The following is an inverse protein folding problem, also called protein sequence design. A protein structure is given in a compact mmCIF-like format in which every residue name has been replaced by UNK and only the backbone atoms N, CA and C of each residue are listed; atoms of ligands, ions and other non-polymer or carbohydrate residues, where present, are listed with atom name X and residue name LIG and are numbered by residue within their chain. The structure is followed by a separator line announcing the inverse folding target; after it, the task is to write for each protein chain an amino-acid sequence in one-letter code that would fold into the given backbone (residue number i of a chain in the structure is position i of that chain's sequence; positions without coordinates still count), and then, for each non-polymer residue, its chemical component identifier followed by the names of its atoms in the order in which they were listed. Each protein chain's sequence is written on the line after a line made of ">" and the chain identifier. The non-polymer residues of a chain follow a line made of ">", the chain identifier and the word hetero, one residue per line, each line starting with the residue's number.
data_IF_316248043518
#
_entry.id   IF_316248043518
#
_cell.length_a   1.000
_cell.length_b   1.000
_cell.length_c   1.000
_cell.angle_alpha   90.00
_cell.angle_beta   90.00
_cell.angle_gamma   90.00
#
_symmetry.space_group_name_H-M   'P 1'
#
loop_
_entity.id
_entity.type
_entity.pdbx_description
1 polymer ?
#
# COMPACT_ATOMS: atom_id res chain seq x y z
N UNK A 1 -10.38 -5.99 5.82
CA UNK A 1 -9.51 -4.86 5.47
C UNK A 1 -8.29 -5.55 5.77
N UNK A 2 -7.84 -5.37 7.34
CA UNK A 2 -5.99 -5.91 7.36
C UNK A 2 -5.95 -7.40 7.47
N UNK A 3 -6.89 -8.29 6.93
CA UNK A 3 -6.66 -9.56 6.77
C UNK A 3 -5.82 -9.71 5.62
N UNK A 4 -6.18 -9.07 4.46
CA UNK A 4 -6.42 -9.40 2.98
C UNK A 4 -4.94 -8.67 2.82
N UNK A 5 -4.09 -8.53 3.65
CA UNK A 5 -2.72 -7.86 3.83
C UNK A 5 -2.43 -6.56 2.96
N UNK A 6 -1.17 -6.23 2.74
CA UNK A 6 -0.56 -5.15 2.20
C UNK A 6 -0.91 -5.50 0.59
N UNK A 7 -1.95 -4.29 -0.05
CA UNK A 7 -2.34 -4.50 -1.31
C UNK A 7 -1.10 -4.81 -2.42
N UNK A 8 -0.63 -3.64 -1.67
CA UNK A 8 0.95 -3.64 -2.72
C UNK A 8 2.19 -4.77 -2.89
N UNK A 9 2.00 -5.60 -1.22
CA UNK A 9 2.68 -6.67 -1.80
C UNK A 9 1.56 -8.12 -2.56
N UNK A 10 0.82 -7.81 -2.60
CA UNK A 10 -0.04 -8.76 -3.33
C UNK A 10 -0.01 -8.82 -4.96
N UNK A 11 0.20 -7.14 -5.10
CA UNK A 11 0.35 -7.05 -6.39
C UNK A 11 1.32 -7.58 -7.37
N UNK A 12 2.95 -7.70 -6.57
CA UNK A 12 3.90 -8.06 -6.81
C UNK A 12 3.91 -9.65 -6.33
N UNK A 13 2.76 -10.05 -5.64
CA UNK A 13 3.01 -12.08 -4.94
C UNK A 13 4.16 -11.97 -4.04
N UNK A 14 4.39 -10.69 -3.40
CA UNK A 14 5.92 -11.23 -2.41
C UNK A 14 5.62 -11.44 -1.05
N UNK A 15 6.16 -11.94 0.00
CA UNK A 15 5.98 -11.88 1.12
C UNK A 15 5.66 -10.91 1.91
N UNK A 16 5.01 -10.41 2.71
CA UNK A 16 4.61 -8.94 3.23
C UNK A 16 5.82 -8.80 4.19
N UNK A 17 6.98 -7.92 4.52
CA UNK A 17 7.96 -7.85 5.21
C UNK A 17 7.41 -7.25 6.93
N UNK A 18 5.94 -6.63 6.69
CA UNK A 18 6.11 -6.08 7.75
C UNK A 18 4.29 -6.26 8.07
N UNK A 19 4.19 -5.94 9.33
CA UNK A 19 2.09 -5.62 9.70
C UNK A 19 1.52 -4.98 8.58
N UNK A 20 0.62 -4.76 8.35
CA UNK A 20 -0.60 -4.23 7.91
C UNK A 20 -1.45 -3.30 8.25
N UNK A 21 -1.29 -1.39 7.76
CA UNK A 21 -2.21 -0.57 8.55
C UNK A 21 -3.17 -0.18 7.51
N UNK A 22 -4.17 0.70 8.11
CA UNK A 22 -5.20 0.77 7.24
C UNK A 22 -4.70 2.57 6.70
N UNK A 23 -3.98 2.31 4.96
CA UNK A 23 -4.29 4.07 4.43
C UNK A 23 -5.37 4.52 3.88
N UNK A 24 -5.30 5.65 4.48
CA UNK A 24 -6.85 6.36 3.81
C UNK A 24 -6.46 7.42 2.77
N UNK A 25 -7.05 7.42 1.65
CA UNK A 25 -6.78 7.84 0.55
C UNK A 25 -7.34 9.25 0.64
N UNK A 26 -6.63 10.26 0.07
CA UNK A 26 -6.90 11.96 0.16
C UNK A 26 -7.36 11.73 -1.61
N UNK A 27 -7.77 13.36 -1.34
CA UNK A 27 -8.83 13.23 -3.26
C UNK A 27 -7.81 13.95 -4.17
N UNK A 28 -7.30 13.30 -5.22
CA UNK A 28 -6.62 13.41 -6.34
C UNK A 28 -5.29 12.82 -5.35
N UNK A 29 -5.03 12.11 -4.76
CA UNK A 29 -4.05 11.29 -3.81
C UNK A 29 -2.78 12.15 -3.33
N UNK A 30 -2.76 13.56 -3.12
CA UNK A 30 -2.28 14.21 -2.65
C UNK A 30 -2.37 14.41 -1.10
N UNK A 31 -0.88 14.48 -0.37
CA UNK A 31 -1.06 14.31 1.06
C UNK A 31 -1.55 15.99 1.45
N UNK A 32 -2.12 15.91 2.45
CA UNK A 32 -3.02 17.65 2.61
C UNK A 32 -3.61 17.75 2.14
N UNK A 33 -4.54 17.03 1.06
CA UNK A 33 -5.87 17.02 1.19
C UNK A 33 -7.31 16.21 1.36
N UNK A 34 -7.96 16.74 1.24
CA UNK A 34 -9.17 16.43 1.89
C UNK A 34 -9.87 14.67 1.50
N UNK A 35 -9.85 13.69 3.07
CA UNK A 35 -9.91 12.15 2.77
C UNK A 35 -11.47 12.35 2.26
N UNK A 36 -10.86 11.34 1.19
CA UNK A 36 -12.32 10.95 0.04
C UNK A 36 -13.38 10.32 1.04
N UNK A 37 -13.31 9.69 1.94
CA UNK A 37 -13.87 9.53 2.99
C UNK A 37 -13.17 7.93 4.25
N UNK A 38 -14.40 7.22 4.80
CA UNK A 38 -13.76 6.30 5.76
C UNK A 38 -13.56 4.67 5.42
N UNK A 39 -14.49 5.17 3.84
CA UNK A 39 -14.48 3.33 3.20
C UNK A 39 -13.62 3.46 2.25
N UNK A 40 -12.97 4.64 2.00
CA UNK A 40 -12.08 4.86 0.46
C UNK A 40 -10.33 4.44 1.46
N UNK A 41 -10.14 3.41 1.50
CA UNK A 41 -9.01 2.82 2.46
C UNK A 41 -7.98 1.98 1.53
N UNK A 42 -7.02 1.91 1.53
CA UNK A 42 -6.10 0.60 1.01
C UNK A 42 -5.36 0.15 2.25
N UNK A 43 -4.89 -1.45 2.80
CA UNK A 43 -4.27 -1.58 3.44
C UNK A 43 -2.47 -2.24 3.15
N UNK A 44 -1.75 -1.02 3.69
CA UNK A 44 -0.57 -1.10 3.43
C UNK A 44 0.44 -1.74 4.11
N UNK A 45 1.63 -2.65 4.04
CA UNK A 45 2.42 -2.84 5.67
C UNK A 45 3.07 -2.12 5.68
N UNK A 46 4.13 -1.62 6.87
CA UNK A 46 4.63 -0.44 7.49
C UNK A 46 5.44 0.30 6.15
N UNK A 47 6.16 -0.58 5.67
CA UNK A 47 7.66 -0.53 4.16
C UNK A 47 6.36 0.39 3.44
N UNK A 48 5.62 -0.38 2.80
CA UNK A 48 4.53 0.33 1.84
C UNK A 48 3.96 1.76 2.15
N UNK A 49 3.55 2.01 3.47
CA UNK A 49 3.06 2.91 3.86
C UNK A 49 3.76 3.61 3.95
N UNK A 50 4.82 3.82 5.37
CA UNK A 50 5.11 4.99 6.20
C UNK A 50 7.11 4.99 5.78
N UNK A 51 7.36 3.71 4.91
CA UNK A 51 8.93 3.32 4.82
C UNK A 51 9.59 3.00 6.41
N UNK A 52 9.00 2.50 6.84
CA UNK A 52 9.64 1.87 8.23
C UNK A 52 10.10 0.29 7.50
N UNK A 53 11.41 0.57 8.04
CA UNK A 53 12.20 -0.99 7.26
C UNK A 53 11.50 -1.91 8.58
N UNK A 54 12.12 -3.31 7.94
CA UNK A 54 12.31 -4.14 8.60
C UNK A 54 13.60 -4.12 9.91
N UNK A 55 13.14 -5.14 10.73
CA UNK A 55 14.75 -4.73 11.79
C UNK A 55 15.66 -5.23 11.02
N UNK A 56 16.89 -4.67 10.89
CA UNK A 56 18.25 -4.89 10.64
C UNK A 56 18.33 -4.53 8.88
N UNK A 57 17.59 -4.19 8.28
CA UNK A 57 17.80 -4.26 6.98
C UNK A 57 17.54 -2.57 6.84
N UNK A 58 18.23 -2.53 5.17
CA UNK A 58 18.51 -0.88 4.91
C UNK A 58 17.65 -0.43 3.95
N UNK A 59 17.25 0.52 3.88
CA UNK A 59 16.29 0.94 2.75
C UNK A 59 16.19 1.06 1.62
N UNK A 60 17.87 0.78 0.93
CA UNK A 60 18.34 0.03 -0.30
C UNK A 60 17.84 -1.29 -0.94
N UNK A 61 17.90 -1.62 0.46
CA UNK A 61 17.60 -3.24 0.35
C UNK A 61 16.45 -3.84 0.44
N UNK A 62 15.42 -2.62 0.96
CA UNK A 62 13.94 -2.90 0.92
C UNK A 62 13.16 -2.62 -0.02
N UNK A 63 13.58 -1.25 -0.80
CA UNK A 63 13.17 -0.89 -2.40
C UNK A 63 13.82 -1.84 -3.37
N UNK A 64 14.86 -2.66 -3.14
CA UNK A 64 15.45 -3.90 -4.19
C UNK A 64 14.23 -4.61 -3.93
N UNK A 65 14.32 -5.26 -3.14
CA UNK A 65 13.19 -6.55 -2.37
C UNK A 65 11.53 -6.22 -2.39
N UNK A 66 11.07 -5.25 -2.25
CA UNK A 66 10.05 -4.88 -1.92
C UNK A 66 9.55 -3.74 -3.13
N UNK A 67 10.37 -3.28 -3.40
CA UNK A 67 10.08 -1.85 -4.30
C UNK A 67 9.52 -0.31 -3.46
N UNK A 68 8.94 0.37 -4.79
CA UNK A 68 9.07 1.54 -3.64
C UNK A 68 8.31 1.65 -2.41
N UNK A 69 8.08 2.84 -1.42
CA UNK A 69 7.77 3.18 -0.44
C UNK A 69 7.09 4.08 -0.42
N UNK A 70 5.38 4.38 -0.53
CA UNK A 70 4.60 5.62 -0.96
C UNK A 70 5.41 6.60 -0.22
N UNK A 71 5.91 6.27 0.94
CA UNK A 71 6.17 8.08 1.80
C UNK A 71 7.41 8.20 1.82
N UNK A 72 8.25 7.23 0.83
CA UNK A 72 9.48 7.43 0.34
C UNK A 72 10.03 7.84 -0.93
N UNK A 73 8.73 7.93 -1.72
CA UNK A 73 9.39 7.55 -3.11
C UNK A 73 7.63 7.31 -4.35
N UNK A 74 6.93 8.55 -3.44
CA UNK A 74 5.36 8.28 -4.22
C UNK A 74 5.25 8.49 -5.52
N UNK A 75 5.77 8.64 -5.99
CA UNK A 75 5.55 8.86 -7.67
C UNK A 75 6.14 7.63 -8.37
N UNK A 76 7.28 6.89 -7.81
CA UNK A 76 7.55 5.76 -8.37
C UNK A 76 6.34 4.47 -7.71
N UNK A 77 6.23 4.67 -6.52
CA UNK A 77 5.07 3.66 -6.32
C UNK A 77 3.97 3.48 -6.74
N UNK A 78 3.47 4.77 -6.99
CA UNK A 78 2.28 5.12 -8.07
C UNK A 78 2.56 4.79 -9.45
N UNK A 79 3.58 4.56 -9.92
CA UNK A 79 4.35 3.81 -11.54
C UNK A 79 4.35 2.44 -11.41
N UNK A 80 5.16 1.69 -9.90
CA UNK A 80 5.04 0.56 -9.66
C UNK A 80 3.65 -0.25 -9.36
N UNK A 81 2.93 0.22 -8.22
CA UNK A 81 1.87 -0.68 -7.60
C UNK A 81 0.24 0.34 -8.61
N UNK A 82 0.44 1.19 -9.17
CA UNK A 82 -0.69 1.77 -9.49
C UNK A 82 -1.34 3.24 -9.03
N UNK A 83 -1.96 3.74 -9.20
CA UNK A 83 -2.46 5.26 -8.45
C UNK A 83 -3.49 4.76 -7.00
N UNK A 84 -3.77 5.38 -6.48
CA UNK A 84 -4.89 5.16 -5.21
C UNK A 84 -6.35 4.70 -5.80
N UNK A 85 -6.91 5.10 -6.93
CA UNK A 85 -8.07 5.04 -7.47
C UNK A 85 -7.70 3.23 -7.95
N UNK A 86 -6.51 2.95 -8.68
CA UNK A 86 -6.12 1.61 -9.04
C UNK A 86 -6.47 0.66 -7.86
N UNK A 87 -5.55 1.34 -6.82
CA UNK A 87 -5.00 0.32 -5.34
C UNK A 87 -6.62 0.07 -4.69
N UNK A 88 -7.55 1.25 -4.55
CA UNK A 88 -8.73 0.97 -3.98
C UNK A 88 -9.60 0.32 -4.53
N UNK A 89 -9.67 -0.18 -6.06
CA UNK A 89 -10.19 -1.25 -6.83
C UNK A 89 -10.23 -2.66 -6.82
N UNK A 90 -8.63 -2.84 -6.70
CA UNK A 90 -8.06 -3.73 -7.07
C UNK A 90 -8.58 -4.35 -5.25
N UNK A 91 -8.21 -3.73 -4.13
CA UNK A 91 -8.98 -4.18 -2.87
C UNK A 91 -9.93 -4.49 -2.43
N UNK A 92 -11.07 -3.32 -3.02
CA UNK A 92 -12.18 -3.81 -3.30
C UNK A 92 -12.69 -5.11 -3.71
N UNK A 93 -11.97 -5.49 -5.22
CA UNK A 93 -12.39 -6.75 -5.49
C UNK A 93 -12.15 -7.81 -5.23
N UNK A 94 -10.78 -7.65 -4.07
CA UNK A 94 -10.69 -9.08 -3.17
C UNK A 94 -11.81 -8.77 -1.68
N UNK A 95 -11.84 -7.64 -0.91
CA UNK A 95 -13.25 -7.46 -0.20
C UNK A 95 -14.69 -8.59 -1.07
N UNK A 96 -14.92 -7.97 -2.11
CA UNK A 96 -15.98 -8.79 -2.88
C UNK A 96 -15.99 -10.33 -2.97
N UNK A 97 -14.94 -10.70 -3.57
CA UNK A 97 -14.44 -11.85 -4.28
C UNK A 97 -13.85 -12.71 -3.48
N UNK A 98 -13.50 -12.26 -2.12
CA UNK A 98 -13.27 -13.26 -1.19
C UNK A 98 -14.16 -13.63 -0.20
N UNK A 99 -15.53 -13.87 -0.74
CA UNK A 99 -17.05 -14.38 -0.02
C UNK A 99 -17.04 -15.39 -1.20
N UNK A 100 -16.33 -16.71 -1.68
CA UNK A 100 -16.86 -17.94 -1.23
C UNK A 100 -16.39 -18.74 -0.50
#
# INVERSE_FOLDING_TARGET
>A
MKALGCIACRAVRMTQPNESEIHHLNEGGQAGRKRRGHDETVCLCAWHHRGVLPAGESARFAEWSYGPSLARASKEFRRTFGTDDQLLQQQNELINGGGQ
#
